data_IF_163461836231
#
_entry.id   IF_163461836231
#
_cell.length_a   1.000
_cell.length_b   1.000
_cell.length_c   1.000
_cell.angle_alpha   90.00
_cell.angle_beta   90.00
_cell.angle_gamma   90.00
#
_symmetry.space_group_name_H-M   'P 1'
#
loop_
_entity.id
_entity.type
_entity.pdbx_description
1 polymer ?
#
# COMPACT_ATOMS: atom_id res chain seq x y z
N UNK A 1 -7.87 9.39 10.58
CA UNK A 1 -8.05 7.64 9.71
C UNK A 1 -8.88 7.15 9.01
N UNK A 2 -8.59 6.52 8.29
CA UNK A 2 -10.18 5.78 7.57
C UNK A 2 -10.88 4.68 7.94
N UNK A 3 -12.02 4.70 7.87
CA UNK A 3 -12.89 3.33 7.79
C UNK A 3 -13.64 2.58 6.85
N UNK A 4 -12.65 1.17 6.41
CA UNK A 4 -13.26 0.06 5.57
C UNK A 4 -14.76 -0.59 6.27
N UNK A 5 -15.38 -0.80 5.63
CA UNK A 5 -16.08 -1.79 5.64
C UNK A 5 -15.79 -3.09 5.05
N UNK A 6 -15.10 -4.16 6.05
CA UNK A 6 -14.69 -5.26 5.02
C UNK A 6 -15.45 -6.62 5.69
N UNK A 7 -16.54 -6.25 5.93
CA UNK A 7 -18.19 -7.64 5.77
C UNK A 7 -17.69 -8.80 4.94
N UNK A 8 -17.70 -7.81 3.86
CA UNK A 8 -17.75 -9.31 2.60
C UNK A 8 -16.54 -9.93 2.34
N UNK A 9 -15.67 -9.12 3.16
CA UNK A 9 -14.31 -9.73 2.61
C UNK A 9 -13.85 -11.13 3.77
N UNK A 10 -15.05 -11.19 5.05
CA UNK A 10 -14.46 -12.13 6.04
C UNK A 10 -15.34 -13.42 5.63
N UNK A 11 -14.30 -13.85 6.75
CA UNK A 11 -14.96 -15.86 6.10
C UNK A 11 -15.05 -16.51 7.58
N UNK A 12 -15.62 -17.56 7.62
CA UNK A 12 -15.94 -18.21 8.75
C UNK A 12 -14.51 -19.00 8.53
N UNK A 13 -13.67 -18.85 10.00
CA UNK A 13 -12.55 -20.05 10.04
C UNK A 13 -11.51 -18.83 10.02
N UNK A 14 -10.27 -19.29 9.59
CA UNK A 14 -9.12 -18.14 9.65
C UNK A 14 -9.17 -17.33 8.65
N UNK A 15 -8.67 -16.27 8.94
CA UNK A 15 -8.81 -15.36 7.99
C UNK A 15 -7.29 -14.21 8.33
N UNK A 16 -6.84 -14.17 7.10
CA UNK A 16 -5.46 -13.59 6.70
C UNK A 16 -5.34 -11.97 6.55
N UNK A 17 -4.42 -10.75 7.73
CA UNK A 17 -4.47 -9.49 7.18
C UNK A 17 -3.55 -9.21 6.75
N UNK A 18 -3.28 -8.01 6.26
CA UNK A 18 -1.92 -7.46 6.16
C UNK A 18 -1.66 -6.03 5.44
N UNK A 19 -0.90 -5.12 5.39
CA UNK A 19 -0.25 -3.99 5.26
C UNK A 19 0.98 -3.53 4.77
N UNK A 20 1.02 -3.52 3.16
CA UNK A 20 2.06 -2.63 2.66
C UNK A 20 1.94 -1.13 3.36
N UNK A 21 3.29 -0.76 3.75
CA UNK A 21 4.10 0.56 4.29
C UNK A 21 4.95 1.17 3.27
N UNK A 22 4.17 2.56 2.63
CA UNK A 22 5.24 3.16 1.65
C UNK A 22 5.85 4.52 2.54
N UNK A 23 6.53 5.02 1.88
CA UNK A 23 7.61 6.60 2.75
C UNK A 23 5.98 7.16 2.70
N UNK A 24 5.38 7.78 1.52
CA UNK A 24 4.37 8.66 1.20
C UNK A 24 5.32 10.07 1.89
N UNK A 25 4.20 10.84 2.48
CA UNK A 25 4.58 12.29 2.61
C UNK A 25 5.62 12.12 4.26
N UNK A 26 5.12 10.88 4.48
CA UNK A 26 5.86 11.06 5.80
C UNK A 26 7.30 10.78 6.46
N UNK A 27 8.00 10.19 5.08
CA UNK A 27 9.35 9.89 5.19
C UNK A 27 9.92 9.84 3.98
N UNK A 28 9.16 10.65 2.52
CA UNK A 28 9.30 10.19 1.39
C UNK A 28 11.02 11.27 1.21
N UNK A 29 11.99 11.14 0.46
CA UNK A 29 12.81 11.98 -0.40
C UNK A 29 12.30 12.59 -0.95
N UNK A 30 11.57 13.75 -0.94
CA UNK A 30 10.89 14.96 -2.20
C UNK A 30 12.32 15.45 -2.68
N UNK A 31 12.63 15.51 -3.97
CA UNK A 31 13.34 16.00 -5.31
C UNK A 31 12.58 16.96 -5.34
N UNK A 32 11.66 17.41 -5.20
CA UNK A 32 10.86 18.72 -5.74
C UNK A 32 11.38 20.03 -4.83
N UNK A 33 12.00 19.57 -3.90
CA UNK A 33 12.28 20.48 -2.55
C UNK A 33 13.60 20.10 -2.17
N UNK A 34 14.66 20.58 -2.31
CA UNK A 34 15.93 20.05 -1.86
C UNK A 34 15.90 20.50 -0.78
N UNK A 35 16.40 19.15 0.10
CA UNK A 35 16.31 18.91 1.41
C UNK A 35 15.45 18.17 1.99
N UNK A 36 13.90 17.75 1.63
CA UNK A 36 13.27 17.40 2.32
C UNK A 36 13.51 16.02 2.10
N UNK A 37 13.32 15.04 3.35
CA UNK A 37 13.41 14.04 3.40
C UNK A 37 12.89 13.58 4.69
N UNK A 38 12.14 12.38 5.19
CA UNK A 38 11.97 12.44 6.47
C UNK A 38 10.92 13.48 7.35
N UNK A 39 10.57 14.40 6.84
CA UNK A 39 9.68 15.20 7.29
C UNK A 39 8.92 15.31 8.42
N UNK A 40 8.08 14.18 8.70
CA UNK A 40 7.73 13.65 9.96
C UNK A 40 8.13 12.36 10.70
N UNK A 41 8.96 11.72 10.18
CA UNK A 41 9.75 10.41 10.76
C UNK A 41 10.14 9.73 10.14
N UNK A 42 11.35 8.85 9.91
CA UNK A 42 12.27 8.11 9.36
C UNK A 42 11.62 6.45 9.36
N UNK A 43 10.49 5.98 10.03
CA UNK A 43 10.05 5.05 10.16
C UNK A 43 8.34 5.25 9.73
N UNK A 44 7.96 4.18 8.64
CA UNK A 44 6.36 4.18 8.53
C UNK A 44 5.73 3.07 9.93
N UNK A 45 4.59 3.51 9.98
CA UNK A 45 3.89 2.86 11.25
C UNK A 45 2.60 2.74 10.84
N UNK A 46 2.02 1.44 11.51
CA UNK A 46 0.40 1.65 11.45
C UNK A 46 -0.17 1.34 12.45
N UNK A 47 -0.99 2.09 12.70
CA UNK A 47 -2.33 2.06 13.67
C UNK A 47 -3.44 1.75 13.15
N UNK A 48 -3.94 0.15 13.32
CA UNK A 48 -5.12 -0.75 13.14
C UNK A 48 -6.11 -1.11 13.85
N UNK A 49 -7.26 -0.76 13.19
CA UNK A 49 -8.22 -1.49 14.56
C UNK A 49 -9.46 -2.63 13.68
N UNK A 50 -10.23 -3.92 14.10
CA UNK A 50 -10.84 -3.91 13.31
C UNK A 50 -11.84 -4.79 13.99
N UNK A 51 -12.88 -4.28 14.27
CA UNK A 51 -14.08 -4.25 15.05
C UNK A 51 -15.00 -5.51 14.14
N UNK A 52 -15.25 -6.67 14.95
CA UNK A 52 -16.26 -7.58 14.44
C UNK A 52 -17.48 -7.27 15.24
N UNK A 53 -18.59 -7.71 14.58
CA UNK A 53 -19.96 -7.82 15.26
C UNK A 53 -20.65 -8.92 14.59
N UNK A 54 -20.55 -10.14 15.89
CA UNK A 54 -21.46 -11.42 15.20
C UNK A 54 -22.94 -11.20 15.43
N UNK A 55 -23.49 -12.01 14.74
CA UNK A 55 -25.38 -11.86 14.71
C UNK A 55 -25.94 -12.02 16.17
N UNK A 56 -25.17 -12.88 17.16
CA UNK A 56 -25.36 -12.57 18.57
C UNK A 56 -25.46 -11.13 19.47
N UNK A 57 -25.08 -10.19 18.57
CA UNK A 57 -24.37 -9.41 19.39
C UNK A 57 -23.27 -9.26 20.00
N UNK A 58 -22.72 -9.91 19.84
CA UNK A 58 -20.97 -10.17 21.23
C UNK A 58 -20.13 -9.39 19.79
N UNK A 59 -19.07 -8.71 20.59
CA UNK A 59 -18.00 -7.89 19.61
C UNK A 59 -16.17 -8.69 19.83
N UNK A 60 -16.12 -8.58 19.08
CA UNK A 60 -14.27 -8.86 18.67
C UNK A 60 -13.51 -8.09 18.52
N UNK A 61 -12.30 -7.00 19.08
CA UNK A 61 -11.86 -6.00 18.76
C UNK A 61 -9.91 -7.00 18.54
N UNK A 62 -9.68 -6.30 17.58
CA UNK A 62 -8.40 -6.90 17.07
C UNK A 62 -7.36 -5.72 16.56
N UNK A 63 -6.40 -5.56 17.60
CA UNK A 63 -5.49 -3.86 17.60
C UNK A 63 -4.07 -4.73 16.61
N UNK A 64 -3.20 -3.39 15.70
CA UNK A 64 -2.05 -3.70 15.63
C UNK A 64 -1.47 -4.02 17.19
N UNK A 65 -0.35 -4.97 17.32
CA UNK A 65 0.15 -5.01 18.80
C UNK A 65 1.75 -5.80 18.02
N UNK A 66 2.66 -6.54 18.67
CA UNK A 66 3.74 -6.96 19.20
C UNK A 66 3.51 -8.43 18.56
N UNK A 67 2.33 -8.45 18.73
CA UNK A 67 2.16 -10.49 17.78
C UNK A 67 2.18 -10.29 16.39
N UNK A 68 1.87 -8.75 15.70
CA UNK A 68 2.06 -8.67 14.96
C UNK A 68 3.24 -8.92 14.30
N UNK A 69 3.57 -8.93 12.94
CA UNK A 69 5.31 -9.72 12.12
C UNK A 69 5.43 -8.66 10.72
N UNK A 70 7.16 -7.70 10.95
CA UNK A 70 7.25 -7.85 10.01
C UNK A 70 8.11 -7.96 8.90
N UNK A 71 7.69 -7.85 7.11
CA UNK A 71 8.90 -8.31 6.36
C UNK A 71 9.48 -7.11 5.93
N UNK A 72 10.94 -6.92 5.51
CA UNK A 72 11.25 -5.23 5.35
C UNK A 72 12.38 -5.42 4.14
N UNK A 73 11.81 -6.42 3.62
CA UNK A 73 12.89 -7.57 2.12
C UNK A 73 11.78 -7.86 0.94
N UNK A 74 10.38 -6.90 0.97
CA UNK A 74 9.53 -7.45 -0.03
C UNK A 74 9.79 -6.72 -1.37
N UNK A 75 8.89 -6.59 -2.04
CA UNK A 75 8.79 -6.47 -3.83
C UNK A 75 9.49 -5.14 -3.92
N UNK A 76 8.93 -4.21 -3.37
CA UNK A 76 8.78 -2.34 -3.02
C UNK A 76 10.43 -2.11 -2.74
N UNK A 77 11.15 -1.85 -3.62
CA UNK A 77 12.35 -1.34 -2.89
C UNK A 77 12.39 0.56 -2.99
N UNK A 78 11.73 0.94 -3.71
CA UNK A 78 11.51 2.25 -3.37
C UNK A 78 10.26 2.35 -3.47
N UNK A 79 10.20 3.63 -2.77
CA UNK A 79 8.32 4.22 -2.61
C UNK A 79 8.18 5.34 -2.25
N UNK A 80 7.85 6.39 -3.30
CA UNK A 80 7.64 8.03 -3.31
C UNK A 80 6.86 8.36 -3.73
N UNK A 81 5.65 9.38 -3.75
CA UNK A 81 4.43 10.18 -4.02
C UNK A 81 4.94 10.87 -5.60
N UNK A 82 6.58 11.66 -5.50
CA UNK A 82 7.16 12.45 -6.33
C UNK A 82 7.64 11.45 -6.96
N UNK A 83 8.38 10.80 -6.55
CA UNK A 83 9.59 9.87 -7.35
C UNK A 83 9.23 8.36 -7.84
N UNK A 84 8.82 8.42 -7.92
CA UNK A 84 7.45 6.72 -8.24
C UNK A 84 7.88 5.86 -7.28
N UNK A 85 7.74 4.32 -7.89
CA UNK A 85 8.02 3.12 -7.59
C UNK A 85 9.09 2.29 -7.97
N UNK A 86 9.83 1.72 -7.24
CA UNK A 86 10.77 0.62 -7.82
C UNK A 86 10.00 -0.52 -7.41
N UNK A 87 10.01 -1.88 -8.16
CA UNK A 87 9.34 -3.04 -7.86
C UNK A 87 10.15 -4.13 -8.19
N UNK A 88 10.23 -4.94 -7.72
CA UNK A 88 11.55 -6.08 -8.20
C UNK A 88 10.72 -7.57 -7.36
N UNK A 89 10.12 -8.00 -8.90
CA UNK A 89 9.23 -9.08 -9.14
C UNK A 89 9.88 -10.42 -8.49
N UNK A 90 11.27 -10.52 -8.18
CA UNK A 90 11.40 -11.63 -7.45
C UNK A 90 11.76 -11.80 -5.89
N UNK A 91 11.28 -10.64 -5.41
CA UNK A 91 11.28 -10.39 -4.22
C UNK A 91 9.74 -10.86 -3.52
N UNK A 92 8.96 -11.03 -4.71
CA UNK A 92 7.51 -11.06 -4.03
C UNK A 92 7.46 -12.37 -2.94
N UNK A 93 6.42 -12.37 -2.26
CA UNK A 93 6.64 -13.14 -1.03
C UNK A 93 4.70 -13.76 -1.50
N UNK A 94 4.76 -14.77 -1.97
CA UNK A 94 3.93 -15.30 -2.33
C UNK A 94 2.54 -15.54 -1.29
N UNK A 95 1.40 -15.52 -1.04
CA UNK A 95 0.36 -16.08 -0.16
C UNK A 95 0.85 -15.27 1.19
N UNK A 96 1.52 -14.09 1.54
CA UNK A 96 1.68 -13.36 2.78
C UNK A 96 0.35 -13.00 3.19
N UNK A 97 -0.32 -12.73 2.93
CA UNK A 97 -1.83 -11.97 3.13
C UNK A 97 -2.82 -13.09 3.20
N UNK A 98 -1.95 -14.51 3.31
CA UNK A 98 -3.43 -15.72 3.21
C UNK A 98 -3.56 -16.28 4.34
N UNK A 99 -4.49 -16.95 5.20
CA UNK A 99 -4.43 -17.69 5.82
C UNK A 99 -3.56 -18.75 6.02
N UNK A 100 -2.54 -18.59 6.99
CA UNK A 100 -1.99 -20.41 6.93
C UNK A 100 -0.06 -19.89 6.83
N UNK A 101 -0.12 -18.63 6.13
CA UNK A 101 1.07 -18.53 5.79
C UNK A 101 2.17 -18.73 6.96
N UNK A 102 3.33 -19.41 6.36
CA UNK A 102 4.67 -19.42 7.60
C UNK A 102 5.14 -18.25 7.58
N UNK A 103 4.83 -17.38 8.47
CA UNK A 103 5.62 -15.91 8.82
C UNK A 103 6.77 -16.30 10.20
N UNK A 104 7.17 -17.40 10.45
CA UNK A 104 7.83 -17.47 11.67
C UNK A 104 9.29 -17.12 11.32
N UNK A 105 9.73 -16.59 10.04
CA UNK A 105 11.15 -16.22 9.54
C UNK A 105 10.96 -14.75 9.67
N UNK A 106 9.69 -14.00 9.33
CA UNK A 106 9.49 -12.45 10.17
C UNK A 106 9.77 -12.21 11.60
N UNK A 107 10.25 -10.55 11.29
CA UNK A 107 10.36 -9.96 12.94
C UNK A 107 9.61 -9.56 13.66
N UNK A 108 9.02 -9.75 14.91
CA UNK A 108 8.31 -9.15 15.68
C UNK A 108 8.21 -7.20 15.13
N UNK A 109 6.68 -7.12 15.09
CA UNK A 109 6.35 -5.90 14.70
C UNK A 109 6.93 -4.98 16.45
N UNK A 110 7.33 -3.92 15.55
CA UNK A 110 8.07 -2.40 17.26
C UNK A 110 7.23 -1.63 17.42
N UNK A 111 6.80 -1.58 18.66
CA UNK A 111 5.77 -0.66 19.20
C UNK A 111 6.73 0.83 19.85
N UNK A 112 5.74 1.50 18.93
CA UNK A 112 5.98 3.01 19.63
C UNK A 112 4.92 3.66 20.53
N UNK A 113 6.06 4.42 21.44
CA UNK A 113 4.83 5.05 22.52
C UNK A 113 3.58 5.90 21.47
N UNK A 114 2.74 5.41 22.56
CA UNK A 114 1.31 6.35 21.70
C UNK A 114 1.78 7.99 21.67
N UNK A 115 1.24 8.56 20.88
CA UNK A 115 0.63 9.59 20.56
C UNK A 115 1.31 10.92 21.82
N UNK A 116 1.83 11.70 21.87
CA UNK A 116 1.26 12.90 22.54
C UNK A 116 0.47 13.15 22.79
N UNK A 117 0.08 13.23 24.52
CA UNK A 117 -1.38 13.69 24.97
C UNK A 117 -2.29 14.23 24.11
N UNK A 118 -1.43 15.47 23.41
CA UNK A 118 -1.70 16.38 22.85
C UNK A 118 -2.07 16.35 21.18
N UNK A 119 -1.89 15.33 21.04
CA UNK A 119 -2.54 14.49 19.46
C UNK A 119 -3.84 13.97 18.96
N UNK A 120 -4.58 14.90 18.56
CA UNK A 120 -5.94 14.06 18.30
C UNK A 120 -5.94 13.06 17.56
N UNK A 121 -6.57 11.98 17.40
CA UNK A 121 -6.68 11.37 15.98
C UNK A 121 -7.97 11.17 15.68
N UNK A 122 -8.04 12.15 14.49
CA UNK A 122 -9.65 12.36 13.61
C UNK A 122 -9.67 11.16 12.09
N UNK A 123 -11.62 11.08 12.23
CA UNK A 123 -11.36 10.39 11.04
C UNK A 123 -11.11 11.48 9.66
N UNK A 124 -10.86 10.58 8.61
CA UNK A 124 -10.69 11.20 7.87
C UNK A 124 -12.13 11.81 6.89
N UNK A 125 -12.09 13.50 6.68
CA UNK A 125 -13.93 14.18 6.25
C UNK A 125 -13.77 14.24 5.05
N UNK A 126 -12.57 14.44 3.87
CA UNK A 126 -12.62 14.27 3.23
C UNK A 126 -12.89 13.05 2.14
N UNK A 127 -13.45 13.64 0.91
CA UNK A 127 -13.48 12.69 -0.18
C UNK A 127 -12.48 11.22 -0.35
N UNK A 128 -12.30 10.10 -0.36
CA UNK A 128 -11.43 9.33 -0.53
C UNK A 128 -11.36 9.29 -2.18
N UNK A 129 -9.81 9.44 -2.37
CA UNK A 129 -9.60 8.99 -3.88
C UNK A 129 -9.34 7.65 -3.96
N UNK A 130 -10.67 7.85 -5.41
CA UNK A 130 -10.62 6.76 -6.50
C UNK A 130 -10.75 6.35 -7.71
N UNK A 131 -10.75 5.40 -8.06
CA UNK A 131 -10.32 5.30 -9.42
C UNK A 131 -12.33 5.49 -9.88
N UNK A 132 -12.60 6.93 -10.71
CA UNK A 132 -13.68 6.72 -11.06
C UNK A 132 -13.86 6.37 -12.46
N UNK A 133 -12.75 6.46 -13.44
CA UNK A 133 -13.12 5.78 -14.81
C UNK A 133 -11.73 4.99 -14.75
N UNK A 134 -11.99 3.94 -15.81
CA UNK A 134 -10.61 3.69 -16.34
C UNK A 134 -10.59 3.72 -18.19
N UNK A 135 -9.61 4.51 -18.34
CA UNK A 135 -9.82 4.73 -19.93
C UNK A 135 -8.88 3.77 -20.72
N UNK A 136 -9.22 3.43 -21.63
CA UNK A 136 -8.35 2.65 -22.88
C UNK A 136 -7.71 3.57 -23.57
N UNK A 137 -6.09 3.29 -23.76
CA UNK A 137 -6.13 3.76 -25.42
C UNK A 137 -6.76 4.11 -26.34
N UNK A 138 -6.83 5.08 -27.23
CA UNK A 138 -7.73 5.08 -28.60
C UNK A 138 -6.71 4.46 -29.38
N UNK A 139 -5.45 4.77 -29.33
CA UNK A 139 -4.50 4.45 -30.78
C UNK A 139 -3.00 4.92 -30.08
N UNK A 140 -2.17 3.71 -30.58
CA UNK A 140 -0.85 3.62 -29.92
C UNK A 140 -0.11 4.06 -31.17
N UNK A 141 1.31 4.81 -31.08
CA UNK A 141 2.42 5.18 -32.24
C UNK A 141 3.35 4.58 -31.67
N UNK A 142 4.30 4.72 -32.77
CA UNK A 142 5.80 4.12 -31.89
C UNK A 142 6.68 5.70 -33.22
N UNK A 143 6.89 6.44 -32.98
CA UNK A 143 7.70 7.63 -33.33
C UNK A 143 8.82 7.45 -33.61
N UNK A 144 9.52 6.63 -32.78
CA UNK A 144 11.35 6.29 -32.64
C UNK A 144 11.07 5.15 -32.33
N UNK A 145 11.74 3.81 -32.73
CA UNK A 145 11.94 2.48 -32.27
C UNK A 145 11.72 2.18 -30.87
N UNK A 146 11.24 1.51 -29.99
CA UNK A 146 11.19 1.19 -28.38
C UNK A 146 10.59 2.68 -27.94
N UNK A 147 10.09 3.49 -28.65
CA UNK A 147 9.04 4.42 -27.89
C UNK A 147 7.41 4.74 -27.99
N UNK A 148 6.59 4.17 -27.38
CA UNK A 148 5.38 4.03 -27.80
C UNK A 148 4.64 5.18 -26.77
N UNK A 149 3.62 5.87 -27.71
CA UNK A 149 2.72 6.56 -27.21
C UNK A 149 1.49 6.56 -27.58
N UNK A 150 0.57 6.39 -26.16
CA UNK A 150 -0.76 5.95 -26.66
C UNK A 150 -1.36 7.30 -25.77
N UNK A 151 -2.37 7.21 -27.16
CA UNK A 151 -3.33 8.14 -26.50
C UNK A 151 -4.84 8.08 -26.21
N UNK A 152 -5.19 8.34 -25.01
CA UNK A 152 -6.35 8.24 -24.51
C UNK A 152 -7.07 9.07 -24.73
N UNK A 153 -7.83 9.94 -25.79
CA UNK A 153 -8.82 10.36 -26.46
C UNK A 153 -8.78 11.75 -25.47
N UNK A 154 -8.21 11.82 -24.16
CA UNK A 154 -8.72 12.85 -23.55
C UNK A 154 -7.31 13.53 -22.49
N UNK A 155 -7.47 14.56 -22.17
CA UNK A 155 -6.44 14.89 -21.23
C UNK A 155 -7.26 14.48 -19.80
N UNK A 156 -6.03 14.02 -18.95
CA UNK A 156 -6.58 13.23 -17.86
C UNK A 156 -5.29 13.50 -16.68
N UNK A 157 -5.67 13.42 -15.37
CA UNK A 157 -4.82 13.09 -14.34
C UNK A 157 -5.45 11.27 -14.30
N UNK A 158 -4.29 10.38 -14.08
CA UNK A 158 -4.56 9.10 -13.37
C UNK A 158 -3.16 8.28 -12.98
N UNK A 159 -3.03 7.21 -13.02
CA UNK A 159 -2.21 6.18 -12.73
C UNK A 159 -2.48 5.06 -13.80
N UNK A 160 -1.26 4.69 -14.82
CA UNK A 160 -1.35 3.74 -16.07
C UNK A 160 -1.39 2.64 -14.96
N UNK A 161 -2.01 1.74 -16.58
CA UNK A 161 -2.43 -0.02 -15.34
C UNK A 161 -1.20 -0.32 -17.07
N UNK A 162 -0.54 -0.96 -16.97
CA UNK A 162 0.33 -1.97 -18.00
C UNK A 162 0.56 -3.51 -17.36
N UNK A 163 -0.37 -3.97 -18.46
CA UNK A 163 -0.22 -5.58 -18.84
C UNK A 163 0.83 -5.87 -19.75
N UNK A 164 1.84 -6.64 -19.07
CA UNK A 164 2.90 -7.63 -19.84
C UNK A 164 3.25 -8.87 -19.46
N UNK A 165 4.53 -9.45 -20.39
CA UNK A 165 4.74 -10.61 -20.45
C UNK A 165 6.28 -10.44 -20.64
N UNK A 166 6.98 -11.02 -19.35
CA UNK A 166 7.95 -10.59 -19.41
C UNK A 166 8.90 -12.26 -19.39
N UNK A 167 10.24 -11.88 -19.46
CA UNK A 167 11.42 -13.16 -19.02
C UNK A 167 12.00 -12.80 -17.71
N UNK A 168 12.47 -13.65 -16.12
CA UNK A 168 12.77 -13.06 -15.25
C UNK A 168 14.16 -12.30 -15.41
N UNK A 169 13.97 -11.34 -15.26
CA UNK A 169 15.18 -10.35 -15.02
C UNK A 169 14.94 -9.79 -16.06
N UNK A 170 13.99 -9.48 -16.95
CA UNK A 170 13.64 -7.90 -17.94
C UNK A 170 13.18 -7.01 -17.04
N UNK A 171 13.86 -5.98 -17.49
CA UNK A 171 13.66 -4.61 -16.59
C UNK A 171 12.18 -4.02 -17.70
N UNK A 172 11.12 -3.27 -17.23
CA UNK A 172 10.15 -2.76 -17.98
C UNK A 172 10.15 -1.12 -16.88
#
# INVERSE_FOLDING_TARGET
YNTYDITDLLRPGDNGIGAMLGAGWWSEHSGFLTGWQDQYGTRQSLLGKIVIEYADGTRETIVTNDSWKCYDRGPITFNGLQNGEEYDARKEVNGWDAPGFDDSSWKPATLFAAPPVNVEIQGYVGSPIQNNVTLTAQSMVEPIPGVYVYDMGQNMVGVPRLTFKGKAGQEI
#
